data_IF_380244380194
#
_entry.id   IF_380244380194
#
_cell.length_a   1.000
_cell.length_b   1.000
_cell.length_c   1.000
_cell.angle_alpha   90.00
_cell.angle_beta   90.00
_cell.angle_gamma   90.00
#
_symmetry.space_group_name_H-M   'P 1'
#
loop_
_entity.id
_entity.type
_entity.pdbx_description
1 polymer ?
#
# COMPACT_ATOMS: atom_id res chain seq x y z
N UNK A 1 1.80 73.86 -66.90
CA UNK A 1 1.75 75.17 -66.64
C UNK A 1 2.68 75.16 -65.50
N UNK A 2 3.57 76.04 -66.01
CA UNK A 2 4.75 76.56 -64.80
C UNK A 2 4.35 77.32 -63.29
N UNK A 3 4.73 77.23 -62.89
CA UNK A 3 4.29 77.59 -61.06
C UNK A 3 4.75 79.49 -60.93
N UNK A 4 5.56 79.81 -62.24
CA UNK A 4 5.64 81.17 -62.40
C UNK A 4 4.68 81.84 -62.93
N UNK A 5 3.86 81.49 -63.23
CA UNK A 5 2.53 81.91 -64.21
C UNK A 5 1.11 81.87 -63.34
N UNK A 6 1.34 81.26 -62.38
CA UNK A 6 0.15 80.79 -61.84
C UNK A 6 0.54 82.24 -60.79
N UNK A 7 -1.04 82.85 -60.74
CA UNK A 7 -1.02 84.01 -59.42
C UNK A 7 -2.31 84.37 -59.24
N UNK A 8 -2.28 84.00 -57.71
CA UNK A 8 -3.86 83.96 -57.05
C UNK A 8 -3.82 85.60 -56.79
N UNK A 9 -4.79 86.18 -56.69
CA UNK A 9 -5.50 87.93 -56.16
C UNK A 9 -6.27 87.27 -55.20
N UNK A 10 -5.73 88.01 -53.89
CA UNK A 10 -6.57 87.82 -52.88
C UNK A 10 -6.52 89.44 -52.02
N UNK A 11 -8.00 90.03 -52.03
CA UNK A 11 -7.83 91.50 -51.41
C UNK A 11 -7.13 92.35 -52.09
N UNK A 12 -7.03 92.08 -53.11
CA UNK A 12 -6.37 93.45 -54.02
C UNK A 12 -4.65 93.13 -54.18
N UNK A 13 -4.49 91.98 -53.49
CA UNK A 13 -2.53 92.06 -53.62
C UNK A 13 -2.86 90.89 -54.77
N UNK A 14 -1.77 90.27 -55.27
CA UNK A 14 -1.55 89.32 -56.26
C UNK A 14 -0.47 88.52 -55.65
N UNK A 15 -0.14 87.43 -55.36
CA UNK A 15 1.22 86.50 -55.02
C UNK A 15 1.42 85.18 -56.25
N UNK A 16 2.61 85.27 -56.31
CA UNK A 16 3.14 84.32 -57.26
C UNK A 16 2.96 82.76 -56.78
N UNK A 17 2.58 81.66 -57.71
CA UNK A 17 2.60 80.32 -57.54
C UNK A 17 3.70 79.93 -56.91
N UNK A 18 5.23 80.13 -56.94
CA UNK A 18 6.19 79.41 -56.29
C UNK A 18 6.19 80.21 -54.80
N UNK A 19 5.58 81.16 -54.36
CA UNK A 19 5.55 81.71 -52.97
C UNK A 19 4.16 80.58 -52.49
N UNK A 20 3.55 80.18 -53.23
CA UNK A 20 2.28 79.50 -52.24
C UNK A 20 2.75 78.47 -51.75
N UNK A 21 3.49 77.71 -53.01
CA UNK A 21 3.64 75.95 -53.31
C UNK A 21 4.74 75.89 -51.81
N UNK A 22 5.72 76.66 -51.50
CA UNK A 22 6.84 76.47 -50.62
C UNK A 22 6.11 77.01 -49.17
N UNK A 23 5.11 77.94 -49.01
CA UNK A 23 4.58 78.12 -47.85
C UNK A 23 3.47 76.98 -47.50
N UNK A 24 2.77 76.68 -48.65
CA UNK A 24 2.50 74.96 -48.16
C UNK A 24 2.92 73.54 -47.97
N UNK A 25 4.35 73.51 -49.04
CA UNK A 25 5.04 72.50 -48.69
C UNK A 25 5.70 72.82 -47.02
N UNK A 26 6.38 74.06 -46.31
CA UNK A 26 6.24 74.48 -44.92
C UNK A 26 5.16 73.94 -44.17
N UNK A 27 3.95 74.50 -44.42
CA UNK A 27 2.97 74.48 -43.98
C UNK A 27 2.23 72.82 -43.83
N UNK A 28 2.35 72.13 -44.55
CA UNK A 28 2.37 70.52 -44.08
C UNK A 28 3.39 69.84 -43.48
N UNK A 29 4.79 70.39 -43.64
CA UNK A 29 5.75 69.75 -43.02
C UNK A 29 5.84 70.01 -41.54
N UNK A 30 5.39 71.13 -41.15
CA UNK A 30 5.35 71.61 -39.73
C UNK A 30 3.77 70.90 -39.29
N UNK A 31 2.79 70.80 -39.74
CA UNK A 31 1.16 70.23 -39.64
C UNK A 31 1.75 68.72 -39.13
N UNK A 32 2.21 67.68 -40.11
CA UNK A 32 2.72 66.57 -40.23
C UNK A 32 3.91 66.27 -39.48
N UNK A 33 4.43 66.92 -38.91
CA UNK A 33 5.63 66.83 -37.84
C UNK A 33 5.05 67.24 -36.52
N UNK A 34 3.96 67.58 -36.11
CA UNK A 34 3.69 68.13 -35.13
C UNK A 34 2.28 67.12 -34.74
N UNK A 35 1.33 66.76 -35.72
CA UNK A 35 0.56 65.62 -35.68
C UNK A 35 1.38 64.10 -35.45
N UNK A 36 2.46 64.00 -36.54
CA UNK A 36 3.06 62.60 -35.82
C UNK A 36 4.17 62.85 -34.18
N UNK A 37 4.72 63.62 -34.10
CA UNK A 37 5.09 63.77 -32.63
C UNK A 37 3.93 63.80 -31.26
N UNK A 38 2.74 64.69 -31.64
CA UNK A 38 1.32 64.61 -30.95
C UNK A 38 1.16 62.99 -30.83
N UNK A 39 1.28 62.26 -31.75
CA UNK A 39 0.40 61.12 -31.83
C UNK A 39 1.39 60.17 -30.94
N UNK A 40 3.02 60.21 -31.09
CA UNK A 40 4.03 59.50 -29.97
C UNK A 40 3.78 59.79 -28.94
N UNK A 41 3.46 61.59 -27.86
CA UNK A 41 3.47 61.54 -26.86
C UNK A 41 2.16 60.96 -26.50
N UNK A 42 1.21 61.31 -26.95
CA UNK A 42 -0.30 60.35 -26.11
C UNK A 42 0.02 59.05 -26.20
N UNK A 43 0.65 58.50 -27.34
CA UNK A 43 0.68 56.90 -26.65
C UNK A 43 2.07 56.90 -25.82
N UNK A 44 2.80 57.17 -25.73
CA UNK A 44 3.59 57.29 -24.53
C UNK A 44 3.39 58.01 -22.91
N UNK A 45 2.14 58.86 -23.20
CA UNK A 45 1.44 59.02 -21.69
C UNK A 45 0.16 58.23 -21.80
N UNK A 46 -0.09 57.53 -22.73
CA UNK A 46 -0.84 56.17 -22.75
C UNK A 46 -0.26 54.83 -22.01
N UNK A 47 0.69 54.87 -21.80
CA UNK A 47 1.96 53.90 -22.03
C UNK A 47 2.35 53.50 -20.07
N UNK A 48 2.69 55.44 -19.77
CA UNK A 48 2.90 55.91 -18.67
C UNK A 48 1.94 56.18 -17.67
N UNK A 49 0.91 56.17 -18.11
CA UNK A 49 -0.39 56.00 -17.03
C UNK A 49 -0.80 54.95 -16.75
N UNK A 50 -0.70 53.56 -17.19
CA UNK A 50 -0.74 52.55 -16.90
C UNK A 50 0.20 51.85 -15.75
N UNK A 51 -0.30 52.08 -14.18
CA UNK A 51 0.18 51.74 -13.19
C UNK A 51 0.36 50.26 -13.47
N UNK A 52 2.16 50.09 -13.57
CA UNK A 52 2.37 48.17 -13.68
C UNK A 52 2.46 47.97 -11.81
N UNK A 53 1.30 46.60 -11.41
CA UNK A 53 1.49 46.08 -10.45
C UNK A 53 2.78 45.42 -9.82
N UNK A 54 2.48 45.85 -8.42
CA UNK A 54 3.94 45.70 -7.93
C UNK A 54 3.66 43.97 -7.83
N UNK A 55 4.89 43.30 -8.57
CA UNK A 55 4.87 41.44 -7.99
C UNK A 55 6.04 41.28 -7.27
N UNK A 56 6.74 42.32 -6.70
CA UNK A 56 7.65 41.66 -5.36
C UNK A 56 6.98 40.60 -4.61
N UNK A 57 5.46 41.06 -4.00
CA UNK A 57 5.06 40.01 -3.10
C UNK A 57 4.73 38.55 -3.46
N UNK A 58 4.48 38.39 -5.15
CA UNK A 58 4.10 37.03 -5.29
C UNK A 58 5.71 36.64 -5.60
N UNK A 59 6.52 37.14 -6.19
CA UNK A 59 8.06 36.38 -5.90
C UNK A 59 8.53 36.08 -4.95
N UNK A 60 8.22 36.91 -4.08
CA UNK A 60 8.57 36.34 -2.50
C UNK A 60 7.65 35.11 -1.84
N UNK A 61 6.23 35.43 -2.13
CA UNK A 61 5.55 33.99 -1.95
C UNK A 61 5.75 32.70 -2.74
N UNK A 62 6.15 32.81 -3.77
CA UNK A 62 7.04 31.37 -4.81
C UNK A 62 7.96 31.24 -4.06
N UNK A 63 9.04 31.92 -3.73
CA UNK A 63 10.30 31.25 -3.32
C UNK A 63 9.84 30.94 -1.52
N UNK A 64 9.15 31.84 -0.88
CA UNK A 64 8.94 30.83 0.22
C UNK A 64 7.88 29.10 0.10
N UNK A 65 6.61 29.28 -0.36
CA UNK A 65 6.40 28.44 -0.58
C UNK A 65 7.42 27.11 -1.70
N UNK A 66 8.11 27.42 -2.68
CA UNK A 66 9.72 26.70 -2.83
C UNK A 66 10.28 26.10 -2.18
N UNK A 67 10.61 26.43 -1.06
CA UNK A 67 11.06 26.09 0.21
C UNK A 67 10.70 25.30 1.36
N UNK A 68 9.47 25.80 1.01
CA UNK A 68 8.79 24.89 2.02
C UNK A 68 8.26 23.50 1.52
N UNK A 69 8.16 23.32 0.23
CA UNK A 69 8.09 22.26 -0.38
C UNK A 69 9.07 21.63 -0.86
N UNK A 70 10.34 21.85 -0.72
CA UNK A 70 12.04 21.02 -0.72
C UNK A 70 11.96 21.20 0.67
N UNK A 71 11.51 21.48 1.63
CA UNK A 71 11.81 20.97 3.06
C UNK A 71 10.78 19.50 3.05
N UNK A 72 9.37 20.12 2.99
CA UNK A 72 8.59 18.89 2.99
C UNK A 72 9.19 17.13 1.92
N UNK A 73 9.53 17.55 1.05
CA UNK A 73 9.69 16.38 -0.08
C UNK A 73 11.24 16.22 0.61
N UNK A 74 12.05 16.62 1.65
CA UNK A 74 13.32 16.09 2.13
C UNK A 74 13.20 15.42 2.93
N UNK A 75 12.14 15.73 4.13
CA UNK A 75 11.45 15.48 4.86
C UNK A 75 10.48 14.01 4.75
N UNK A 76 10.06 13.69 3.10
CA UNK A 76 9.66 12.44 2.73
C UNK A 76 10.99 11.78 2.66
N UNK A 77 11.66 11.98 2.17
CA UNK A 77 12.89 11.33 1.28
C UNK A 77 13.51 10.94 2.54
N UNK A 78 13.99 11.48 3.64
CA UNK A 78 13.85 11.04 5.08
C UNK A 78 13.23 10.02 5.63
N UNK A 79 12.21 10.09 5.82
CA UNK A 79 11.08 9.01 6.06
C UNK A 79 11.16 7.82 4.96
N UNK A 80 10.80 8.28 3.96
CA UNK A 80 11.27 6.88 2.75
C UNK A 80 12.65 5.90 3.15
N UNK A 81 13.79 7.07 3.64
CA UNK A 81 14.86 5.97 4.05
C UNK A 81 14.99 5.17 5.04
N UNK A 82 14.39 6.06 6.16
CA UNK A 82 14.58 5.65 7.54
C UNK A 82 13.77 4.65 7.67
N UNK A 83 12.25 4.50 6.99
CA UNK A 83 11.41 3.35 6.73
C UNK A 83 11.83 2.08 5.98
N UNK A 84 13.22 2.12 5.52
CA UNK A 84 13.75 1.48 4.54
C UNK A 84 13.16 0.49 3.38
N UNK A 85 12.21 1.33 2.74
CA UNK A 85 11.40 1.05 1.88
C UNK A 85 11.99 0.50 0.79
N UNK A 86 13.37 0.44 0.46
CA UNK A 86 14.17 -0.38 -0.15
C UNK A 86 14.24 -1.74 0.02
N UNK A 87 14.14 -1.93 1.04
CA UNK A 87 14.37 -3.05 2.36
C UNK A 87 12.77 -4.13 2.15
N UNK A 88 11.37 -3.52 2.53
CA UNK A 88 10.40 -4.01 2.28
C UNK A 88 10.46 -5.23 1.37
N UNK A 89 11.04 -5.32 0.26
CA UNK A 89 10.64 -6.36 -1.26
C UNK A 89 11.49 -7.55 -0.43
N UNK A 90 12.99 -7.51 0.51
CA UNK A 90 13.35 -8.16 1.37
C UNK A 90 12.79 -8.65 2.20
N UNK A 91 12.12 -8.06 3.17
CA UNK A 91 11.22 -8.27 4.27
C UNK A 91 9.68 -8.86 3.96
N UNK A 92 9.36 -8.69 2.66
CA UNK A 92 8.08 -9.44 2.09
C UNK A 92 8.52 -10.84 1.46
N UNK A 93 9.79 -10.45 1.08
CA UNK A 93 10.27 -12.16 0.45
C UNK A 93 10.41 -13.19 1.71
N UNK A 94 10.97 -12.81 2.68
CA UNK A 94 11.41 -13.53 3.92
C UNK A 94 10.20 -13.82 4.57
N UNK A 95 9.05 -12.94 4.74
CA UNK A 95 7.56 -13.08 5.43
C UNK A 95 6.74 -14.17 4.63
N UNK A 96 7.21 -14.08 3.16
CA UNK A 96 6.64 -15.06 2.03
C UNK A 96 7.47 -16.33 2.51
N UNK A 97 8.53 -16.84 2.59
CA UNK A 97 9.04 -17.94 2.71
C UNK A 97 8.61 -18.13 4.51
N UNK A 98 8.76 -17.56 5.11
CA UNK A 98 8.11 -17.87 6.48
C UNK A 98 6.86 -18.65 6.41
N UNK A 99 6.04 -17.79 5.88
CA UNK A 99 4.18 -17.85 5.48
C UNK A 99 4.42 -19.18 4.99
N UNK A 100 5.07 -19.74 3.87
CA UNK A 100 4.76 -21.02 3.67
C UNK A 100 5.39 -22.06 4.21
N UNK A 101 7.05 -21.44 5.42
CA UNK A 101 7.09 -22.92 6.55
C UNK A 101 6.27 -22.99 7.51
N UNK A 102 5.21 -22.40 7.49
CA UNK A 102 3.88 -22.07 8.60
C UNK A 102 3.32 -23.54 8.15
N UNK A 103 2.57 -22.90 6.42
CA UNK A 103 2.17 -23.80 5.79
C UNK A 103 2.44 -25.50 5.95
N UNK A 104 3.81 -25.23 5.40
CA UNK A 104 3.39 -26.66 5.80
C UNK A 104 3.85 -27.58 6.98
N UNK A 105 4.53 -26.77 8.24
CA UNK A 105 4.00 -26.98 9.59
C UNK A 105 2.48 -27.58 10.36
N UNK A 106 1.81 -26.74 9.51
CA UNK A 106 0.25 -26.80 9.72
C UNK A 106 -0.23 -28.14 9.20
N UNK A 107 0.11 -28.22 7.68
CA UNK A 107 -0.08 -29.63 7.27
C UNK A 107 0.43 -30.85 7.44
N UNK A 108 1.61 -30.84 8.47
CA UNK A 108 2.25 -31.81 9.50
C UNK A 108 1.66 -32.29 10.88
N UNK A 109 1.06 -30.89 11.13
CA UNK A 109 0.38 -30.75 12.50
C UNK A 109 -1.21 -31.85 12.06
N UNK A 110 -2.24 -31.29 11.37
CA UNK A 110 -2.72 -31.60 10.58
C UNK A 110 -3.33 -33.52 10.50
N UNK A 111 -1.75 -33.73 9.69
CA UNK A 111 -1.56 -35.28 10.04
C UNK A 111 -0.92 -36.06 11.25
N UNK A 112 -1.10 -35.01 11.85
CA UNK A 112 -0.30 -35.84 13.83
C UNK A 112 -1.79 -36.01 14.44
N UNK A 113 -2.31 -34.65 14.07
CA UNK A 113 -4.48 -35.14 14.44
C UNK A 113 -4.96 -36.11 13.95
N UNK A 114 -4.95 -36.39 12.56
CA UNK A 114 -5.30 -37.46 12.18
C UNK A 114 -4.36 -38.76 12.59
N UNK A 115 -3.74 -39.13 12.95
CA UNK A 115 -2.53 -40.33 13.41
C UNK A 115 -3.00 -40.75 15.06
N UNK A 116 -3.22 -39.10 15.79
CA UNK A 116 -3.66 -39.02 17.37
C UNK A 116 -4.80 -39.70 17.31
N UNK A 117 -5.67 -39.17 16.54
CA UNK A 117 -7.56 -39.95 16.26
C UNK A 117 -7.48 -41.41 16.10
N UNK A 118 -6.91 -41.53 15.59
CA UNK A 118 -6.78 -43.00 15.20
C UNK A 118 -5.75 -44.05 15.83
N UNK A 119 -5.03 -43.62 16.72
CA UNK A 119 -4.37 -44.32 17.66
C UNK A 119 -5.84 -43.99 19.08
N UNK A 120 -6.62 -43.13 19.68
CA UNK A 120 -7.42 -43.01 20.39
C UNK A 120 -8.14 -44.04 20.11
N UNK A 121 -8.59 -44.51 18.76
CA UNK A 121 -9.83 -45.32 18.69
C UNK A 121 -8.73 -46.56 18.92
N UNK A 122 -7.51 -47.11 18.50
CA UNK A 122 -7.12 -48.05 18.73
C UNK A 122 -6.55 -48.60 20.48
N UNK A 123 -6.37 -47.38 21.15
CA UNK A 123 -6.14 -47.16 22.34
C UNK A 123 -7.81 -48.03 23.29
N UNK A 124 -8.77 -47.24 22.38
CA UNK A 124 -10.40 -48.22 23.01
C UNK A 124 -10.65 -49.08 22.62
N UNK A 125 -10.32 -49.64 21.16
CA UNK A 125 -10.71 -51.01 21.12
C UNK A 125 -9.24 -52.26 21.66
N UNK A 126 -8.44 -51.38 22.25
CA UNK A 126 -7.58 -52.29 23.13
C UNK A 126 -7.66 -52.38 24.94
N UNK A 127 -8.52 -51.50 25.02
CA UNK A 127 -9.11 -51.16 26.73
C UNK A 127 -10.20 -52.39 26.41
N UNK A 128 -11.20 -52.38 25.67
CA UNK A 128 -11.79 -53.35 25.15
C UNK A 128 -11.59 -55.15 25.20
N UNK A 129 -10.58 -55.45 24.10
CA UNK A 129 -9.81 -56.43 24.72
C UNK A 129 -9.49 -57.19 25.69
N UNK A 130 -8.89 -55.82 26.67
CA UNK A 130 -7.92 -55.96 27.90
C UNK A 130 -8.77 -56.49 28.83
N UNK A 131 -10.20 -55.98 29.06
CA UNK A 131 -11.34 -55.92 29.80
C UNK A 131 -11.75 -57.13 29.53
N UNK A 132 -12.21 -57.65 28.31
CA UNK A 132 -12.51 -58.63 27.89
C UNK A 132 -11.76 -60.27 28.45
N UNK A 133 -10.70 -59.80 28.62
CA UNK A 133 -9.08 -60.49 28.73
C UNK A 133 -9.48 -60.90 30.35
N UNK A 134 -9.43 -59.54 31.15
CA UNK A 134 -9.04 -59.98 32.66
C UNK A 134 -10.82 -60.44 32.84
N UNK A 135 -11.53 -60.32 32.71
CA UNK A 135 -12.85 -61.22 32.56
C UNK A 135 -12.81 -62.59 32.72
N UNK A 136 -12.27 -63.12 31.52
CA UNK A 136 -11.65 -64.33 31.19
C UNK A 136 -10.56 -65.17 32.08
N UNK A 137 -9.80 -64.51 32.46
CA UNK A 137 -8.78 -64.41 33.32
C UNK A 137 -9.46 -64.67 34.50
N UNK A 138 -10.44 -63.69 35.49
CA UNK A 138 -11.14 -63.95 36.11
C UNK A 138 -12.03 -65.37 36.32
N UNK A 139 -12.95 -65.90 35.75
CA UNK A 139 -13.23 -66.87 34.84
C UNK A 139 -12.72 -68.03 35.28
N UNK A 140 -11.45 -68.23 34.36
CA UNK A 140 -10.30 -69.24 34.93
C UNK A 140 -10.05 -69.51 36.10
N UNK A 141 -9.45 -68.49 36.58
CA UNK A 141 -9.11 -68.39 38.27
C UNK A 141 -10.20 -69.40 39.01
N UNK A 142 -11.64 -68.80 39.10
CA UNK A 142 -12.43 -69.44 39.69
C UNK A 142 -12.92 -70.93 39.26
N UNK A 143 -12.62 -70.92 38.15
CA UNK A 143 -12.50 -72.70 37.18
C UNK A 143 -11.67 -73.52 38.46
N UNK A 144 -10.57 -73.42 38.29
CA UNK A 144 -9.42 -73.93 38.64
C UNK A 144 -9.66 -74.13 39.95
N UNK A 145 -10.23 -72.90 40.75
CA UNK A 145 -10.34 -73.02 42.34
C UNK A 145 -11.50 -74.14 42.76
N UNK A 146 -12.54 -74.18 41.58
CA UNK A 146 -13.58 -75.58 41.86
C UNK A 146 -13.12 -76.61 41.71
N UNK A 147 -12.36 -76.70 40.67
CA UNK A 147 -11.41 -77.95 40.00
C UNK A 147 -10.61 -78.63 41.15
N UNK A 148 -9.99 -77.49 41.94
CA UNK A 148 -8.87 -77.93 42.57
C UNK A 148 -9.83 -78.42 44.03
N UNK A 149 -10.83 -77.77 44.42
CA UNK A 149 -11.82 -78.09 45.46
C UNK A 149 -12.46 -79.52 45.26
N UNK A 150 -12.72 -79.85 43.86
CA UNK A 150 -13.51 -81.41 43.34
C UNK A 150 -12.36 -82.12 43.63
N UNK A 151 -10.97 -82.16 42.83
CA UNK A 151 -10.12 -83.09 42.95
C UNK A 151 -9.68 -83.40 44.53
N UNK A 152 -9.75 -82.65 45.78
CA UNK A 152 -9.63 -82.91 47.06
C UNK A 152 -11.02 -83.68 47.07
N UNK A 153 -12.20 -83.21 47.00
CA UNK A 153 -12.75 -84.09 47.30
C UNK A 153 -13.08 -85.37 47.32
N UNK A 154 -13.02 -85.87 45.60
CA UNK A 154 -12.35 -86.87 45.64
C UNK A 154 -11.38 -87.69 45.81
N UNK A 155 -10.05 -87.52 46.58
CA UNK A 155 -9.62 -87.48 46.94
C UNK A 155 -9.99 -88.24 48.28
N UNK A 156 -10.98 -87.52 49.30
CA UNK A 156 -11.27 -87.31 50.67
C UNK A 156 -12.11 -88.83 50.16
N UNK A 157 -13.60 -88.47 49.68
CA UNK A 157 -14.01 -89.97 48.91
C UNK A 157 -13.21 -91.14 48.94
N UNK A 158 -12.03 -91.18 48.04
CA UNK A 158 -11.32 -92.63 48.02
C UNK A 158 -10.30 -92.82 49.42
N UNK A 159 -9.84 -91.79 49.46
CA UNK A 159 -9.35 -92.30 51.40
C UNK A 159 -10.90 -92.68 52.24
N UNK A 160 -11.70 -92.20 52.06
CA UNK A 160 -12.76 -92.48 53.23
C UNK A 160 -13.89 -93.66 52.95
N UNK A 161 -13.64 -93.84 51.33
CA UNK A 161 -13.81 -95.85 50.58
C UNK A 161 -12.65 -96.53 51.67
N UNK A 162 -11.39 -96.48 51.03
CA UNK A 162 -10.29 -97.23 51.74
C UNK A 162 -9.98 -97.26 53.02
N UNK A 163 -10.15 -96.63 53.78
CA UNK A 163 -10.83 -96.73 55.27
C UNK A 163 -11.99 -97.77 55.50
N UNK A 164 -13.04 -97.01 55.02
CA UNK A 164 -14.58 -98.16 55.35
C UNK A 164 -14.19 -99.46 54.82
N UNK A 165 -13.06 -99.66 53.60
CA UNK A 165 -12.98 -101.22 53.06
C UNK A 165 -12.07 -102.06 53.72
N UNK A 166 -11.21 -101.39 54.39
CA UNK A 166 -10.42 -101.99 55.63
C UNK A 166 -10.19 -101.26 56.82
N UNK A 167 -10.99 -101.19 57.49
CA UNK A 167 -10.87 -100.44 59.17
C UNK A 167 -10.42 -100.93 60.65
N UNK A 168 -9.07 -101.69 60.03
CA UNK A 168 -8.38 -102.36 60.98
C UNK A 168 -6.46 -102.18 60.73
N UNK A 169 -6.07 -101.11 59.75
CA UNK A 169 -5.11 -100.60 59.49
C UNK A 169 -5.11 -99.20 60.38
#
# INVERSE_FOLDING_TARGET
MSLEETELKIGGTSFKGVYIAILFSLATTLGGGVWTASSLYSRLESVESRSIPDITPLEERILTDKQALLSEIDLIKQELSDNDVSQLQGKLATLGVNLQTIIDQQDKLLLIDDNVNDLEKDIEAMKGTVAQAEVITKSIGDVNGKLSSLKREVEELWQGLDYLSNPLK
#
